data_IF_748312088968
#
_entry.id   IF_748312088968
#
_cell.length_a   1.000
_cell.length_b   1.000
_cell.length_c   1.000
_cell.angle_alpha   90.00
_cell.angle_beta   90.00
_cell.angle_gamma   90.00
#
_symmetry.space_group_name_H-M   'P 1'
#
loop_
_entity.id
_entity.type
_entity.pdbx_description
1 polymer ?
#
# COMPACT_ATOMS: atom_id res chain seq x y z
N UNK A 1 -41.36 -74.67 -8.08
CA UNK A 1 -42.28 -73.53 -7.66
C UNK A 1 -41.98 -72.96 -6.63
N UNK A 2 -42.16 -71.53 -6.13
CA UNK A 2 -41.13 -70.23 -7.05
C UNK A 2 -40.83 -69.58 -6.02
N UNK A 3 -39.56 -69.08 -5.42
CA UNK A 3 -39.12 -67.86 -4.06
C UNK A 3 -39.57 -67.10 -5.32
N UNK A 4 -40.51 -66.26 -4.79
CA UNK A 4 -40.52 -64.85 -5.49
C UNK A 4 -40.01 -63.67 -4.30
N UNK A 5 -38.97 -62.87 -5.45
CA UNK A 5 -38.40 -61.84 -5.05
C UNK A 5 -38.94 -60.92 -4.42
N UNK A 6 -38.36 -60.09 -3.29
CA UNK A 6 -38.61 -58.45 -2.99
C UNK A 6 -37.50 -57.81 -3.15
N UNK A 7 -36.80 -57.36 -3.92
CA UNK A 7 -35.78 -56.53 -3.96
C UNK A 7 -36.45 -54.44 -3.40
N UNK A 8 -35.54 -54.42 -2.67
CA UNK A 8 -36.19 -53.69 -1.63
C UNK A 8 -35.10 -52.55 -1.31
N UNK A 9 -33.57 -52.93 -1.26
CA UNK A 9 -32.42 -52.46 -0.44
C UNK A 9 -31.87 -51.46 -1.04
N UNK A 10 -32.01 -50.80 -2.63
CA UNK A 10 -31.29 -50.37 -3.33
C UNK A 10 -31.71 -48.99 -3.84
N UNK A 11 -32.69 -48.41 -3.11
CA UNK A 11 -33.73 -47.17 -3.47
C UNK A 11 -33.04 -46.51 -2.05
N UNK A 12 -32.85 -46.99 -1.02
CA UNK A 12 -32.59 -46.31 0.10
C UNK A 12 -31.19 -45.67 0.39
N UNK A 13 -30.42 -46.73 -0.22
CA UNK A 13 -28.89 -46.71 -0.53
C UNK A 13 -28.62 -45.53 -1.26
N UNK A 14 -29.03 -45.57 -2.69
CA UNK A 14 -29.33 -44.69 -3.60
C UNK A 14 -29.47 -43.22 -3.29
N UNK A 15 -30.80 -43.30 -2.45
CA UNK A 15 -31.57 -41.41 -2.20
C UNK A 15 -29.81 -41.19 -1.00
N UNK A 16 -29.37 -41.78 0.04
CA UNK A 16 -28.56 -41.58 1.23
C UNK A 16 -27.50 -40.73 0.27
N UNK A 17 -26.81 -41.68 -0.71
CA UNK A 17 -25.65 -41.51 -0.88
C UNK A 17 -25.67 -40.05 -2.04
N UNK A 18 -27.14 -39.78 -2.53
CA UNK A 18 -27.37 -38.86 -3.63
C UNK A 18 -27.68 -37.24 -2.73
N UNK A 19 -27.96 -37.87 -1.15
CA UNK A 19 -28.12 -36.42 -0.84
C UNK A 19 -26.71 -36.08 0.25
N UNK A 20 -26.13 -36.96 0.31
CA UNK A 20 -24.15 -36.51 0.99
C UNK A 20 -23.91 -36.11 -0.05
N UNK A 21 -23.86 -36.37 -1.58
CA UNK A 21 -23.09 -35.98 -2.91
C UNK A 21 -24.17 -34.85 -2.94
N UNK A 22 -25.07 -33.95 -3.17
CA UNK A 22 -25.42 -32.61 -2.62
C UNK A 22 -25.37 -31.93 -1.57
N UNK A 23 -24.81 -32.66 -0.62
CA UNK A 23 -24.83 -31.68 0.72
C UNK A 23 -23.10 -31.15 0.18
N UNK A 24 -22.24 -32.22 0.01
CA UNK A 24 -20.82 -31.75 -0.38
C UNK A 24 -20.76 -30.74 -1.10
N UNK A 25 -21.62 -29.98 -2.17
CA UNK A 25 -21.48 -29.32 -2.97
C UNK A 25 -21.72 -27.79 -2.75
N UNK A 26 -22.47 -27.53 -1.34
CA UNK A 26 -22.73 -26.39 -0.48
C UNK A 26 -22.01 -25.53 -0.10
N UNK A 27 -21.08 -26.47 0.59
CA UNK A 27 -19.97 -25.99 1.68
C UNK A 27 -18.42 -25.61 1.44
N UNK A 28 -18.37 -24.54 0.37
CA UNK A 28 -17.05 -23.95 0.34
C UNK A 28 -16.70 -22.47 -0.11
N UNK A 29 -17.95 -22.36 -1.01
CA UNK A 29 -18.00 -20.88 -1.79
C UNK A 29 -17.94 -20.01 -1.09
N UNK A 30 -18.22 -19.90 0.41
CA UNK A 30 -18.22 -18.26 0.81
C UNK A 30 -17.44 -18.39 1.87
N UNK A 31 -16.23 -19.44 2.21
CA UNK A 31 -15.50 -19.73 3.28
C UNK A 31 -14.31 -18.15 2.98
N UNK A 32 -14.49 -17.30 3.45
CA UNK A 32 -13.22 -16.22 3.38
C UNK A 32 -11.81 -16.11 2.97
N UNK A 33 -12.03 -16.87 1.73
CA UNK A 33 -10.33 -17.38 1.18
C UNK A 33 -10.30 -15.87 0.88
N UNK A 34 -10.30 -14.93 0.52
CA UNK A 34 -10.30 -14.00 -0.28
C UNK A 34 -8.99 -13.32 0.42
N UNK A 35 -8.41 -12.78 -0.77
CA UNK A 35 -6.72 -12.37 -0.32
C UNK A 35 -6.60 -11.40 0.12
N UNK A 36 -6.03 -11.32 1.71
CA UNK A 36 -5.69 -9.58 2.48
C UNK A 36 -4.33 -9.27 1.83
N UNK A 37 -4.07 -8.38 2.27
CA UNK A 37 -2.86 -7.71 1.74
C UNK A 37 -3.13 -6.55 2.86
N UNK A 38 -1.81 -6.30 3.71
CA UNK A 38 -1.05 -5.70 4.44
C UNK A 38 0.46 -4.65 3.54
N UNK A 39 -0.08 -3.47 3.79
CA UNK A 39 1.46 -2.66 3.85
C UNK A 39 1.86 -1.48 4.64
N UNK A 40 2.70 -1.97 5.43
CA UNK A 40 3.71 -1.15 6.51
C UNK A 40 5.13 -1.41 6.07
N UNK A 41 5.27 0.11 5.77
CA UNK A 41 6.68 1.21 5.47
C UNK A 41 7.59 1.18 6.44
N UNK A 42 6.67 1.17 7.76
CA UNK A 42 8.03 1.80 8.95
C UNK A 42 7.19 0.56 10.22
N UNK A 43 8.27 0.03 11.09
CA UNK A 43 8.00 -0.80 12.14
C UNK A 43 8.07 0.21 13.46
N UNK A 44 8.50 1.39 13.01
CA UNK A 44 8.53 2.42 14.37
C UNK A 44 7.27 3.51 15.09
N UNK A 45 6.22 3.38 14.13
CA UNK A 45 5.02 4.10 14.41
C UNK A 45 3.65 3.33 13.95
N UNK A 46 2.69 3.06 14.85
CA UNK A 46 1.64 2.46 15.17
C UNK A 46 0.68 3.13 14.56
N UNK A 47 0.63 4.50 14.46
CA UNK A 47 -0.04 5.58 14.18
C UNK A 47 -0.02 6.73 13.19
N UNK A 48 -0.66 7.91 12.94
CA UNK A 48 -0.47 9.08 12.12
C UNK A 48 -0.14 9.76 13.58
N UNK A 49 -0.72 9.95 14.41
CA UNK A 49 -0.44 10.92 15.73
C UNK A 49 0.59 10.60 16.20
N UNK A 50 1.66 9.52 16.59
CA UNK A 50 2.63 9.02 16.74
C UNK A 50 4.15 9.52 16.02
N UNK A 51 3.43 9.59 14.10
CA UNK A 51 4.52 10.43 13.54
C UNK A 51 4.29 12.17 13.91
N UNK A 52 3.39 12.15 14.05
CA UNK A 52 3.02 14.05 14.47
C UNK A 52 3.37 13.99 15.54
N UNK A 53 3.96 13.50 16.58
CA UNK A 53 4.23 13.60 17.72
C UNK A 53 5.93 13.85 17.67
N UNK A 54 5.86 12.64 16.88
CA UNK A 54 7.84 12.61 16.58
C UNK A 54 8.34 13.25 15.62
N UNK A 55 7.49 14.17 14.64
CA UNK A 55 7.39 15.23 14.09
C UNK A 55 7.65 16.64 14.81
N UNK A 56 6.79 16.57 15.68
CA UNK A 56 7.08 17.85 16.43
C UNK A 56 8.35 17.89 17.62
N UNK A 57 8.52 17.03 17.43
CA UNK A 57 9.80 16.80 18.85
C UNK A 57 11.32 16.90 18.05
N UNK A 58 11.05 16.41 16.30
CA UNK A 58 12.06 17.19 15.97
C UNK A 58 12.20 19.07 15.71
N UNK A 59 13.69 19.40 16.23
CA UNK A 59 13.69 20.87 16.24
C UNK A 59 14.46 21.57 15.54
N UNK A 60 14.35 21.79 14.35
CA UNK A 60 15.58 22.70 13.55
C UNK A 60 16.72 23.20 13.93
N UNK A 61 17.69 23.34 13.65
CA UNK A 61 18.76 23.62 14.17
C UNK A 61 19.51 22.87 15.51
N UNK A 62 18.62 22.06 16.21
CA UNK A 62 19.11 21.72 17.32
C UNK A 62 19.43 20.21 17.00
N UNK A 63 18.47 19.25 16.59
CA UNK A 63 18.26 17.91 16.52
C UNK A 63 19.53 17.65 15.46
N UNK A 64 20.12 16.47 15.79
CA UNK A 64 21.39 16.08 15.20
C UNK A 64 21.34 14.10 14.45
N UNK A 65 21.27 14.36 13.20
CA UNK A 65 21.39 12.58 12.53
C UNK A 65 21.21 12.01 13.73
N UNK A 66 22.21 12.15 14.59
CA UNK A 66 22.45 11.06 15.84
C UNK A 66 21.02 10.93 16.85
N UNK A 67 20.66 11.63 16.61
CA UNK A 67 19.26 11.88 17.64
C UNK A 67 17.80 11.43 16.72
N UNK A 68 18.26 11.48 15.32
CA UNK A 68 16.09 11.18 14.91
C UNK A 68 16.11 9.41 14.95
N UNK A 69 17.15 8.88 15.49
CA UNK A 69 16.72 6.97 15.34
C UNK A 69 15.87 7.18 17.47
N UNK A 70 16.37 8.14 18.19
CA UNK A 70 15.59 8.16 19.04
C UNK A 70 14.04 8.48 19.32
N UNK A 71 14.05 9.38 17.57
CA UNK A 71 12.40 10.00 17.99
C UNK A 71 12.05 8.54 16.98
N UNK A 72 12.47 7.96 16.49
CA UNK A 72 11.53 6.76 15.75
C UNK A 72 11.91 6.94 14.38
N UNK A 73 13.30 7.89 13.60
CA UNK A 73 13.34 8.45 12.41
C UNK A 73 15.06 7.89 12.24
N UNK A 74 14.93 6.65 12.55
CA UNK A 74 16.05 5.73 11.36
C UNK A 74 16.82 5.74 9.72
N UNK A 75 17.20 6.28 9.60
CA UNK A 75 17.90 6.21 8.40
C UNK A 75 18.24 4.39 7.91
N UNK A 76 18.54 3.90 9.30
CA UNK A 76 19.93 2.69 9.04
C UNK A 76 18.73 1.30 9.20
N UNK A 77 17.54 1.53 10.04
CA UNK A 77 16.84 0.43 10.55
C UNK A 77 15.47 0.43 9.35
N UNK A 78 14.56 1.70 9.59
CA UNK A 78 13.94 1.65 8.58
C UNK A 78 13.96 1.33 6.96
N UNK A 79 13.14 0.93 6.73
CA UNK A 79 13.14 0.58 5.42
C UNK A 79 12.43 1.75 4.09
N UNK A 80 12.85 1.74 2.83
CA UNK A 80 12.96 2.23 1.98
C UNK A 80 12.45 3.85 2.74
N UNK A 81 13.67 4.00 3.39
CA UNK A 81 14.17 5.95 3.30
C UNK A 81 14.72 6.32 2.03
N UNK A 82 13.79 7.07 1.51
CA UNK A 82 15.09 8.40 0.26
C UNK A 82 15.94 9.10 0.86
N UNK A 83 16.84 8.68 0.51
CA UNK A 83 18.30 9.56 1.08
C UNK A 83 18.84 10.84 -0.22
N UNK A 84 18.17 11.83 -0.05
CA UNK A 84 18.50 12.96 -1.59
C UNK A 84 19.51 13.72 -1.12
N UNK A 85 20.34 14.08 -2.30
CA UNK A 85 21.40 14.91 -2.15
C UNK A 85 21.09 16.32 -2.49
N UNK A 86 21.96 17.10 -2.43
CA UNK A 86 21.53 18.31 -2.86
C UNK A 86 20.74 18.31 -4.19
N UNK A 87 21.16 18.01 -5.36
CA UNK A 87 19.89 17.98 -6.55
C UNK A 87 18.96 17.58 -6.68
N UNK A 88 18.53 16.29 -5.23
CA UNK A 88 17.48 15.79 -5.29
C UNK A 88 16.72 16.98 -4.34
N UNK A 89 16.84 17.44 -3.36
CA UNK A 89 16.61 18.74 -2.65
C UNK A 89 15.86 19.76 -3.77
N UNK A 90 16.99 20.23 -4.65
CA UNK A 90 16.15 21.29 -5.55
C UNK A 90 15.69 20.71 -6.44
N UNK A 91 15.14 19.22 -6.88
CA UNK A 91 14.12 18.97 -7.97
C UNK A 91 13.20 18.36 -6.89
N UNK A 92 13.01 18.64 -5.76
CA UNK A 92 11.28 18.66 -4.88
C UNK A 92 11.35 19.62 -4.57
N UNK A 93 12.31 20.36 -4.12
CA UNK A 93 11.50 22.13 -3.59
C UNK A 93 11.03 22.96 -4.97
N UNK A 94 12.14 22.71 -6.02
CA UNK A 94 11.91 23.49 -7.21
C UNK A 94 11.40 22.28 -8.59
N UNK A 95 10.49 22.19 -8.44
CA UNK A 95 9.69 21.36 -9.44
C UNK A 95 9.25 22.39 -10.46
N UNK A 96 10.25 21.89 -11.78
CA UNK A 96 10.73 22.94 -12.94
C UNK A 96 9.37 23.92 -13.12
N UNK A 97 9.91 25.46 -12.79
CA UNK A 97 9.68 26.30 -13.26
C UNK A 97 8.39 26.69 -12.45
N UNK A 98 7.93 26.20 -11.40
CA UNK A 98 6.78 26.56 -10.67
C UNK A 98 7.21 27.22 -9.49
N UNK A 99 8.63 27.29 -8.89
CA UNK A 99 8.61 27.86 -7.61
C UNK A 99 10.55 28.80 -8.11
N UNK A 100 10.25 30.33 -7.74
CA UNK A 100 11.79 30.40 -8.13
C UNK A 100 12.74 30.65 -6.50
N UNK A 101 14.17 30.30 -6.19
CA UNK A 101 15.20 30.29 -5.68
C UNK A 101 14.37 31.24 -4.35
N UNK A 102 14.08 32.60 -4.68
CA UNK A 102 14.37 33.83 -3.54
C UNK A 102 12.81 33.54 -2.79
N UNK A 103 12.38 32.43 -3.06
CA UNK A 103 10.91 32.27 -2.22
C UNK A 103 10.84 30.94 -1.57
N UNK A 104 11.55 30.22 -1.49
CA UNK A 104 12.24 29.51 -1.12
C UNK A 104 11.94 29.72 0.28
N UNK A 105 11.91 29.23 2.02
CA UNK A 105 12.23 29.83 3.00
C UNK A 105 13.58 29.89 3.50
N UNK A 106 14.20 30.40 4.24
CA UNK A 106 15.49 30.57 3.96
C UNK A 106 16.62 29.44 4.34
N UNK A 107 15.99 28.73 5.04
CA UNK A 107 17.02 27.29 5.69
C UNK A 107 17.10 26.37 4.26
N UNK A 108 16.42 26.48 3.78
CA UNK A 108 16.21 25.40 2.30
C UNK A 108 16.95 26.41 1.39
N UNK A 109 17.28 27.22 1.03
CA UNK A 109 18.43 28.39 0.21
C UNK A 109 19.72 27.66 0.80
N UNK A 110 19.57 28.49 2.11
CA UNK A 110 21.17 28.29 2.82
C UNK A 110 21.76 26.47 2.71
N UNK A 111 20.87 25.53 2.78
CA UNK A 111 20.81 24.42 2.86
C UNK A 111 21.50 24.15 0.61
N UNK A 112 20.64 24.37 0.41
CA UNK A 112 20.81 24.21 -1.17
C UNK A 112 21.98 25.00 -1.73
N UNK A 113 22.93 25.91 -0.99
CA UNK A 113 23.79 26.61 -0.94
C UNK A 113 24.89 25.75 -0.47
N UNK A 114 24.95 24.73 0.47
CA UNK A 114 25.90 24.38 1.28
C UNK A 114 26.41 23.07 0.64
N UNK A 115 25.37 22.74 -0.33
CA UNK A 115 26.12 21.53 -1.45
C UNK A 115 26.16 20.52 -1.22
N UNK A 116 27.81 19.61 -0.57
CA UNK A 116 27.73 18.00 -0.44
C UNK A 116 27.08 18.14 1.04
N UNK A 117 27.31 19.48 1.75
CA UNK A 117 26.87 19.08 2.65
C UNK A 117 24.96 19.52 3.67
N UNK A 118 24.46 19.39 2.30
CA UNK A 118 23.26 19.22 2.61
C UNK A 118 22.49 17.72 1.46
N UNK A 119 21.58 17.76 2.48
CA UNK A 119 20.90 16.24 2.57
C UNK A 119 19.33 15.97 3.09
N UNK A 120 18.81 15.63 2.52
CA UNK A 120 17.19 15.06 2.75
C UNK A 120 17.05 13.99 2.98
N UNK A 121 16.79 13.62 4.13
CA UNK A 121 15.55 12.07 4.40
C UNK A 121 14.27 12.53 4.21
N UNK A 122 13.64 11.09 3.52
CA UNK A 122 12.54 11.43 3.38
C UNK A 122 12.04 10.06 3.51
N UNK A 123 11.09 10.09 4.81
CA UNK A 123 10.41 9.23 5.44
C UNK A 123 9.11 8.95 4.84
N UNK A 124 8.63 7.53 4.81
CA UNK A 124 6.83 6.73 4.25
C UNK A 124 6.80 6.19 5.19
N UNK A 125 6.55 6.05 6.25
CA UNK A 125 5.88 5.77 7.40
C UNK A 125 4.19 5.90 6.84
N UNK A 126 3.69 4.32 7.17
CA UNK A 126 2.50 4.15 6.59
C UNK A 126 2.13 2.63 7.28
N UNK A 127 0.69 3.02 7.35
CA UNK A 127 0.10 1.34 7.91
C UNK A 127 -1.35 1.19 6.79
N UNK A 128 -1.31 0.39 6.08
CA UNK A 128 -2.67 0.25 4.75
C UNK A 128 -3.06 -1.09 4.83
N UNK A 129 -4.01 -1.37 5.36
CA UNK A 129 -4.44 -2.53 5.26
C UNK A 129 -5.90 -2.60 3.79
N UNK A 130 -5.31 -3.17 2.93
CA UNK A 130 -6.16 -3.71 1.84
C UNK A 130 -7.15 -4.88 2.04
N UNK A 131 -8.33 -5.28 2.11
CA UNK A 131 -9.34 -6.03 2.17
C UNK A 131 -9.59 -6.20 0.81
N UNK A 132 -9.95 -7.41 0.33
CA UNK A 132 -10.89 -7.91 -0.87
C UNK A 132 -12.44 -8.34 0.08
N UNK A 133 -13.13 -7.92 -0.61
CA UNK A 133 -14.59 -7.95 -0.51
C UNK A 133 -15.69 -8.50 -1.73
N UNK A 134 -16.11 -9.89 -1.80
CA UNK A 134 -17.26 -9.37 -2.59
C UNK A 134 -17.45 -10.95 -2.92
N UNK A 135 -18.26 -11.81 -4.31
CA UNK A 135 -18.23 -13.11 -4.40
C UNK A 135 -17.09 -13.82 -4.95
N UNK A 136 -16.34 -15.00 -4.37
CA UNK A 136 -15.02 -15.36 -4.49
C UNK A 136 -15.29 -15.78 -6.54
N UNK A 137 -16.04 -16.45 -6.25
CA UNK A 137 -16.39 -16.71 -7.90
C UNK A 137 -16.02 -15.87 -8.93
N UNK A 138 -17.00 -14.70 -8.93
CA UNK A 138 -16.55 -13.46 -9.71
C UNK A 138 -15.28 -12.65 -9.34
N UNK A 139 -14.81 -12.98 -8.14
CA UNK A 139 -13.30 -12.20 -7.92
C UNK A 139 -12.54 -13.24 -8.85
N UNK A 140 -12.49 -14.98 -9.17
CA UNK A 140 -11.63 -15.35 -9.48
C UNK A 140 -11.73 -15.79 -11.04
N UNK A 141 -13.37 -15.67 -11.44
CA UNK A 141 -13.46 -15.69 -13.16
C UNK A 141 -13.15 -13.65 -13.50
N UNK A 142 -12.50 -12.97 -12.20
CA UNK A 142 -12.40 -11.73 -12.91
C UNK A 142 -13.33 -10.87 -13.41
N UNK A 143 -14.31 -11.21 -13.11
CA UNK A 143 -15.69 -10.13 -13.20
C UNK A 143 -15.71 -9.32 -12.47
N UNK A 144 -15.60 -9.32 -11.14
CA UNK A 144 -15.75 -8.43 -10.29
C UNK A 144 -14.78 -7.90 -8.88
N UNK A 145 -14.70 -7.24 -8.79
CA UNK A 145 -13.14 -7.10 -8.12
C UNK A 145 -13.85 -5.74 -7.02
N UNK A 146 -13.61 -6.12 -5.56
CA UNK A 146 -14.18 -5.16 -4.38
C UNK A 146 -12.81 -4.69 -3.65
N UNK A 147 -12.33 -3.76 -3.72
CA UNK A 147 -11.10 -3.70 -2.39
C UNK A 147 -11.18 -2.34 -1.74
N UNK A 148 -11.69 -2.94 -0.52
CA UNK A 148 -11.31 -1.57 0.27
C UNK A 148 -10.06 -1.19 1.37
N UNK A 149 -9.41 -0.10 1.30
CA UNK A 149 -8.27 0.74 1.65
C UNK A 149 -8.66 1.08 2.98
N UNK A 150 -7.95 0.74 4.07
CA UNK A 150 -7.89 1.64 4.86
C UNK A 150 -6.73 1.75 5.77
N UNK A 151 -6.83 2.67 6.62
CA UNK A 151 -5.25 3.04 7.45
C UNK A 151 -4.83 4.00 7.30
N UNK A 152 -3.34 4.35 7.73
CA UNK A 152 -2.80 5.89 7.61
C UNK A 152 -1.47 5.98 6.83
N UNK A 153 -1.07 6.68 6.18
CA UNK A 153 0.03 7.14 5.75
C UNK A 153 0.68 8.79 6.00
N UNK A 154 2.04 8.84 5.82
CA UNK A 154 2.34 10.52 6.22
C UNK A 154 3.99 10.38 5.51
N UNK A 155 4.48 11.56 5.22
CA UNK A 155 5.54 11.65 4.99
C UNK A 155 6.16 12.91 5.40
N UNK A 156 7.72 12.25 5.72
CA UNK A 156 8.61 13.41 6.96
C UNK A 156 9.66 13.58 5.66
N UNK A 157 10.06 15.03 5.79
CA UNK A 157 11.14 15.43 5.19
C UNK A 157 11.95 15.87 6.05
N UNK A 158 13.14 15.44 5.62
CA UNK A 158 14.08 16.37 7.05
C UNK A 158 15.57 16.87 5.93
N UNK A 159 15.39 17.94 6.09
CA UNK A 159 16.36 18.96 5.67
C UNK A 159 17.74 18.69 6.48
N UNK A 160 18.86 18.30 6.03
CA UNK A 160 20.04 18.28 6.69
C UNK A 160 20.99 19.26 6.01
N UNK A 161 22.03 19.91 7.19
CA UNK A 161 22.89 20.52 6.78
C UNK A 161 23.64 20.13 8.00
N UNK A 162 24.95 20.50 7.60
CA UNK A 162 26.26 20.04 8.46
C UNK A 162 26.11 18.60 9.75
N UNK A 163 24.93 17.86 8.89
CA UNK A 163 24.79 16.77 10.11
C UNK A 163 23.37 17.15 11.34
N UNK A 164 23.11 18.30 10.90
CA UNK A 164 21.72 19.18 11.68
C UNK A 164 20.52 19.40 11.28
N UNK A 165 19.09 19.21 11.80
CA UNK A 165 18.14 19.20 10.66
C UNK A 165 17.89 21.07 10.50
N UNK A 166 17.90 21.56 9.27
CA UNK A 166 17.99 22.84 8.92
C UNK A 166 16.68 23.18 8.80
N UNK A 167 15.56 22.22 7.71
CA UNK A 167 14.28 22.32 8.11
C UNK A 167 13.57 21.57 7.95
N UNK A 168 12.23 21.27 8.39
CA UNK A 168 11.54 20.01 8.56
C UNK A 168 10.21 20.76 8.00
N UNK A 169 9.45 19.17 6.91
CA UNK A 169 7.96 18.81 6.80
C UNK A 169 7.27 18.14 7.12
N UNK A 170 6.01 17.99 7.03
CA UNK A 170 5.41 16.73 7.56
C UNK A 170 4.14 16.85 6.52
N UNK A 171 3.83 16.21 5.58
CA UNK A 171 2.55 16.07 4.58
C UNK A 171 2.06 14.19 5.12
N UNK A 172 0.81 14.10 4.65
CA UNK A 172 0.10 12.70 4.85
C UNK A 172 -1.82 12.55 4.58
N UNK A 173 -2.36 11.77 4.92
CA UNK A 173 -3.37 11.19 5.14
C UNK A 173 -3.44 10.26 6.34
N UNK A 174 -4.08 11.28 7.42
CA UNK A 174 -4.29 10.51 8.63
C UNK A 174 -5.28 9.73 8.87
N UNK A 175 -6.29 9.29 8.25
CA UNK A 175 -7.35 8.48 8.19
C UNK A 175 -7.48 8.04 6.51
N UNK A 176 -7.22 7.07 6.44
CA UNK A 176 -7.40 6.50 4.65
C UNK A 176 -8.88 5.49 4.99
N UNK A 177 -9.64 5.62 3.72
CA UNK A 177 -10.70 4.89 3.88
C UNK A 177 -11.80 4.68 2.68
N UNK A 178 -10.99 3.84 1.29
CA UNK A 178 -11.16 4.04 0.29
C UNK A 178 -12.15 3.04 -0.26
N UNK A 179 -12.84 3.03 -1.04
CA UNK A 179 -13.73 1.26 -1.92
C UNK A 179 -13.37 1.66 -2.90
N UNK A 180 -12.95 0.39 -3.48
CA UNK A 180 -12.24 0.19 -5.17
C UNK A 180 -13.64 -0.26 -5.71
N UNK A 181 -14.14 -0.37 -6.59
CA UNK A 181 -15.14 -1.53 -7.74
C UNK A 181 -14.55 -1.38 -8.81
N UNK A 182 -14.14 -2.55 -8.99
CA UNK A 182 -13.44 -3.03 -10.69
C UNK A 182 -14.19 -3.62 -10.91
N UNK A 183 -15.31 -3.89 -12.12
CA UNK A 183 -16.15 -4.41 -13.11
C UNK A 183 -15.65 -4.35 -13.98
N UNK A 184 -15.29 -6.10 -14.65
CA UNK A 184 -14.72 -6.74 -16.17
C UNK A 184 -15.61 -7.09 -16.61
N UNK A 185 -16.85 -6.73 -17.33
CA UNK A 185 -17.76 -7.64 -17.88
C UNK A 185 -17.62 -8.98 -18.55
N UNK A 186 -16.22 -8.70 -19.57
CA UNK A 186 -15.74 -9.67 -20.28
C UNK A 186 -15.20 -10.73 -19.72
N UNK A 187 -14.75 -10.44 -18.21
CA UNK A 187 -13.25 -11.65 -18.01
C UNK A 187 -11.81 -11.21 -18.39
N UNK A 188 -10.97 -12.40 -18.22
CA UNK A 188 -9.78 -11.93 -18.42
C UNK A 188 -9.30 -12.01 -19.86
N UNK A 189 -10.42 -11.95 -20.94
CA UNK A 189 -10.38 -11.56 -22.66
C UNK A 189 -9.81 -10.19 -22.51
N UNK A 190 -10.83 -9.15 -21.63
CA UNK A 190 -10.73 -7.99 -21.85
C UNK A 190 -9.18 -7.49 -21.54
N UNK A 191 -8.53 -7.85 -21.31
CA UNK A 191 -7.14 -7.38 -20.28
C UNK A 191 -5.95 -7.72 -21.38
N UNK A 192 -6.20 -9.28 -22.58
CA UNK A 192 -5.54 -9.38 -23.54
C UNK A 192 -5.73 -8.52 -24.54
N UNK A 193 -7.14 -7.82 -24.99
CA UNK A 193 -7.05 -6.46 -25.94
C UNK A 193 -5.99 -5.31 -25.55
N UNK A 194 -6.00 -4.93 -24.73
CA UNK A 194 -4.81 -4.12 -24.07
C UNK A 194 -3.33 -3.83 -23.66
N UNK A 195 -3.23 -5.06 -23.35
CA UNK A 195 -1.52 -5.88 -23.59
C UNK A 195 -1.45 -6.03 -25.13
N UNK A 196 -1.81 -6.14 -26.06
CA UNK A 196 -1.47 -6.12 -27.45
C UNK A 196 -1.46 -4.95 -27.95
N UNK A 197 -2.51 -3.86 -27.58
CA UNK A 197 -2.36 -2.06 -28.25
C UNK A 197 -1.04 -1.84 -27.68
N UNK A 198 -0.66 -2.18 -26.34
CA UNK A 198 0.69 -1.26 -25.71
C UNK A 198 1.64 -2.09 -26.45
N UNK A 199 1.92 -3.04 -26.80
CA UNK A 199 2.77 -3.66 -27.64
C UNK A 199 3.31 -3.30 -28.59
N UNK A 200 2.20 -3.18 -29.60
CA UNK A 200 2.18 -2.36 -31.00
C UNK A 200 2.40 -0.91 -30.66
N UNK A 201 1.72 -0.07 -30.09
CA UNK A 201 2.87 1.49 -29.59
C UNK A 201 3.98 1.28 -29.30
N UNK A 202 4.98 0.42 -28.91
CA UNK A 202 6.00 0.59 -28.91
C UNK A 202 7.01 0.06 -29.80
N UNK A 203 6.73 -0.30 -31.11
CA UNK A 203 6.89 -0.35 -32.31
C UNK A 203 7.00 0.51 -33.24
N UNK A 204 6.24 1.61 -33.27
CA UNK A 204 6.40 2.41 -33.91
C UNK A 204 6.97 3.31 -33.31
#
# INVERSE_FOLDING_TARGET
MDNGVVSGTSRGLKIFVSAVFMFSLVGCGGLGLLPHESKVSSNSFQSYEQVQAAYADVTPGNTRLTDLPKLGFDTATTPNVEILSYLGVIERFMPRNTMSYDRLAPQVQACIEAQDRCSAFVFHPQHVETRRTGNFFLDLLGFERRTVDSGWAAEVVLLMQDGRVAYKLMSGRPRIDEMHDQISPLGPLQDIGNSVTKTASRFF
#
